data_IF_488904908786
#
_entry.id   IF_488904908786
#
_cell.length_a   1.000
_cell.length_b   1.000
_cell.length_c   1.000
_cell.angle_alpha   90.00
_cell.angle_beta   90.00
_cell.angle_gamma   90.00
#
_symmetry.space_group_name_H-M   'P 1'
#
loop_
_entity.id
_entity.type
_entity.pdbx_description
1 polymer ?
#
# COMPACT_ATOMS: atom_id res chain seq x y z
N UNK A 1 10.75 17.39 17.16
CA UNK A 1 9.81 16.49 17.48
C UNK A 1 9.98 15.54 18.12
N UNK A 2 9.50 15.56 19.64
CA UNK A 2 9.78 14.37 19.78
C UNK A 2 10.04 13.06 19.57
N UNK A 3 11.23 12.21 19.41
CA UNK A 3 11.09 10.92 18.51
C UNK A 3 10.27 9.94 18.86
N UNK A 4 10.08 9.47 20.29
CA UNK A 4 9.30 8.54 21.24
C UNK A 4 8.21 9.08 20.82
N UNK A 5 7.54 10.44 20.92
CA UNK A 5 6.11 10.37 19.83
C UNK A 5 5.84 10.11 18.56
N UNK A 6 7.10 10.59 17.56
CA UNK A 6 6.98 10.07 16.47
C UNK A 6 6.23 8.28 16.39
N UNK A 7 7.50 7.56 17.27
CA UNK A 7 7.26 6.12 17.12
C UNK A 7 5.97 5.67 17.33
N UNK A 8 5.04 6.55 18.48
CA UNK A 8 4.03 5.81 18.93
C UNK A 8 2.82 6.51 17.62
N UNK A 9 3.16 7.52 17.26
CA UNK A 9 1.91 8.00 15.94
C UNK A 9 2.37 7.33 14.88
N UNK A 10 3.40 6.15 15.10
CA UNK A 10 3.83 5.34 13.46
C UNK A 10 3.21 4.48 13.59
N UNK A 11 3.03 3.54 15.07
CA UNK A 11 2.04 2.47 15.53
C UNK A 11 0.58 2.65 15.55
N UNK A 12 0.64 3.88 15.89
CA UNK A 12 -1.26 3.91 15.70
C UNK A 12 -1.56 4.03 14.44
N UNK A 13 -0.74 4.71 13.60
CA UNK A 13 -1.25 4.94 12.05
C UNK A 13 -0.72 3.30 11.48
N UNK A 14 0.11 2.83 11.79
CA UNK A 14 -0.29 1.15 11.57
C UNK A 14 -1.38 0.20 11.69
N UNK A 15 -1.95 0.44 12.95
CA UNK A 15 -2.72 0.05 13.89
C UNK A 15 -4.68 0.23 13.26
N UNK A 16 -4.46 1.37 12.62
CA UNK A 16 -5.70 2.01 12.37
C UNK A 16 -5.57 1.58 10.63
N UNK A 17 -4.23 1.89 9.66
CA UNK A 17 -4.53 1.57 8.86
C UNK A 17 -4.55 0.05 8.16
N UNK A 18 -4.33 -1.25 9.04
CA UNK A 18 -4.14 -2.31 9.19
C UNK A 18 -5.13 -2.81 10.28
N UNK A 19 -6.50 -3.40 9.63
CA UNK A 19 -7.75 -3.62 10.52
C UNK A 19 -7.89 -5.10 9.98
N UNK A 20 -8.94 -5.96 10.97
CA UNK A 20 -8.91 -7.10 10.86
C UNK A 20 -10.20 -6.85 8.89
N UNK A 21 -10.67 -5.90 8.47
CA UNK A 21 -10.95 -5.62 7.36
C UNK A 21 -10.17 -5.69 5.85
N UNK A 22 -8.72 -4.84 6.63
CA UNK A 22 -8.07 -4.74 5.47
C UNK A 22 -7.43 -6.11 4.71
N UNK A 23 -7.12 -6.79 6.12
CA UNK A 23 -6.27 -8.63 5.64
C UNK A 23 -7.15 -9.28 5.79
N UNK A 24 -8.75 -9.47 5.74
CA UNK A 24 -9.81 -10.27 5.54
C UNK A 24 -9.56 -11.26 4.64
N UNK A 25 -9.63 -12.59 5.06
CA UNK A 25 -9.20 -13.95 4.59
C UNK A 25 -8.01 -13.84 3.84
N UNK A 26 -7.37 -13.09 4.44
CA UNK A 26 -5.39 -13.39 3.74
C UNK A 26 -4.91 -14.49 4.92
N UNK A 27 -5.20 -15.12 5.40
CA UNK A 27 -4.35 -16.04 6.74
C UNK A 27 -4.63 -16.39 7.85
N UNK A 28 -4.39 -16.51 8.61
CA UNK A 28 -5.02 -17.54 10.18
C UNK A 28 -4.51 -15.74 10.94
N UNK A 29 -5.40 -16.28 12.14
CA UNK A 29 -5.18 -15.63 13.38
C UNK A 29 -3.97 -15.00 13.44
N UNK A 30 -3.61 -13.65 13.41
CA UNK A 30 -1.82 -13.41 13.80
C UNK A 30 -1.27 -12.71 12.73
N UNK A 31 -1.92 -12.58 11.77
CA UNK A 31 -1.60 -11.77 10.03
C UNK A 31 -1.76 -11.08 10.32
N UNK A 32 -2.96 -10.06 11.10
CA UNK A 32 -3.09 -8.38 11.68
C UNK A 32 -2.03 -7.67 12.13
N UNK A 33 -1.94 -8.14 13.34
CA UNK A 33 -0.72 -8.26 14.37
C UNK A 33 0.26 -8.21 14.21
N UNK A 34 0.89 -9.04 13.10
CA UNK A 34 1.65 -9.26 12.66
C UNK A 34 2.28 -8.22 11.90
N UNK A 35 1.41 -7.80 10.90
CA UNK A 35 1.98 -6.88 10.04
C UNK A 35 1.68 -5.41 10.89
N UNK A 36 0.87 -5.21 11.84
CA UNK A 36 0.63 -4.09 12.46
C UNK A 36 2.40 -3.62 13.48
N UNK A 37 2.69 -4.74 13.75
CA UNK A 37 3.94 -4.90 14.46
C UNK A 37 5.05 -4.67 13.18
N UNK A 38 5.08 -4.87 12.50
CA UNK A 38 6.16 -4.79 11.04
C UNK A 38 6.58 -3.79 10.46
N UNK A 39 4.83 -3.00 10.16
CA UNK A 39 5.02 -1.69 9.92
C UNK A 39 4.75 -0.57 10.78
N UNK A 40 4.70 -0.58 12.48
CA UNK A 40 4.53 0.71 13.37
C UNK A 40 6.31 0.25 13.67
N UNK A 41 7.49 -0.94 13.05
CA UNK A 41 8.47 -0.33 13.70
C UNK A 41 9.26 -0.61 12.59
N UNK A 42 8.90 -0.06 10.76
CA UNK A 42 9.29 -0.05 9.70
C UNK A 42 10.46 1.64 10.22
N UNK A 43 11.59 1.35 9.52
CA UNK A 43 12.19 2.65 9.02
C UNK A 43 11.73 3.35 7.90
N UNK A 44 10.72 4.37 7.83
CA UNK A 44 10.04 4.83 6.91
C UNK A 44 11.33 5.77 5.80
N UNK A 45 12.38 5.86 6.47
CA UNK A 45 13.63 6.57 6.56
C UNK A 45 13.92 6.24 4.90
N UNK A 46 14.04 5.03 4.75
CA UNK A 46 14.26 3.74 3.95
C UNK A 46 13.92 4.51 2.54
N UNK A 47 13.08 4.97 2.40
CA UNK A 47 11.98 5.57 0.73
C UNK A 47 12.68 7.04 0.64
N UNK A 48 13.21 7.59 1.22
CA UNK A 48 13.95 8.98 1.60
C UNK A 48 14.65 9.50 -0.07
N UNK A 49 15.51 8.09 -0.51
CA UNK A 49 16.44 8.71 -1.94
C UNK A 49 15.52 8.18 -3.00
N UNK A 50 14.45 9.67 -3.48
CA UNK A 50 13.15 10.19 -4.60
C UNK A 50 13.63 9.96 -5.76
N UNK A 51 14.51 9.11 -6.17
CA UNK A 51 14.44 8.55 -7.47
C UNK A 51 13.46 7.15 -7.65
N UNK A 52 12.83 7.20 -8.55
CA UNK A 52 11.48 6.25 -9.07
C UNK A 52 11.95 5.01 -9.00
N UNK A 53 12.97 4.61 -9.04
CA UNK A 53 13.39 2.81 -9.41
C UNK A 53 14.27 2.59 -8.08
N UNK A 54 14.51 3.79 -7.05
CA UNK A 54 15.47 3.00 -5.70
C UNK A 54 14.12 2.88 -5.32
N UNK A 55 12.66 4.10 -5.16
CA UNK A 55 11.82 3.87 -4.54
C UNK A 55 10.82 2.17 -5.04
N UNK A 56 11.02 2.35 -6.13
CA UNK A 56 10.23 0.81 -6.45
C UNK A 56 10.94 -0.73 -5.94
N UNK A 57 12.76 -0.37 -5.46
CA UNK A 57 13.03 -1.31 -5.49
C UNK A 57 12.93 -1.65 -3.93
N UNK A 58 12.53 -0.20 -3.43
CA UNK A 58 12.47 -0.17 -1.84
C UNK A 58 11.47 -0.93 -1.52
N UNK A 59 10.23 -0.44 -2.27
CA UNK A 59 8.75 -1.11 -1.78
C UNK A 59 9.14 -2.71 -1.67
N UNK A 60 9.34 -3.16 -3.01
CA UNK A 60 9.74 -4.21 -3.24
C UNK A 60 10.23 -5.43 -2.15
N UNK A 61 11.41 -4.64 -1.97
CA UNK A 61 12.28 -4.86 -0.47
C UNK A 61 11.31 -5.70 0.23
N UNK A 62 10.76 -4.11 0.88
CA UNK A 62 9.80 -4.04 2.51
C UNK A 62 8.86 -4.79 1.98
N UNK A 63 8.41 -5.64 0.89
CA UNK A 63 7.03 -6.04 1.16
C UNK A 63 7.55 -7.48 0.79
N UNK A 64 8.66 -7.92 0.53
CA UNK A 64 9.07 -9.29 0.95
C UNK A 64 9.57 -9.54 2.52
N UNK A 65 9.81 -8.82 3.11
CA UNK A 65 10.18 -8.14 4.90
C UNK A 65 8.74 -8.95 5.29
N UNK A 66 8.09 -8.00 4.82
CA UNK A 66 6.62 -7.60 5.38
C UNK A 66 5.64 -9.27 5.00
N UNK A 67 6.08 -9.69 3.84
CA UNK A 67 5.08 -10.99 3.47
C UNK A 67 5.92 -12.13 4.32
N UNK A 68 7.57 -12.19 4.46
CA UNK A 68 8.01 -13.03 5.69
C UNK A 68 7.84 -12.66 7.05
N UNK A 69 7.38 -12.13 7.70
CA UNK A 69 6.81 -11.35 8.86
C UNK A 69 5.32 -12.22 9.40
N UNK A 70 4.83 -12.13 8.42
CA UNK A 70 3.08 -12.69 8.15
C UNK A 70 3.49 -14.22 8.93
N UNK A 71 2.22 -14.41 9.65
CA UNK A 71 2.70 -15.78 9.86
C UNK A 71 2.14 -16.89 9.23
N UNK A 72 1.96 -17.65 9.50
CA UNK A 72 2.16 -19.03 8.61
C UNK A 72 0.98 -19.55 7.67
N UNK A 73 0.76 -19.50 6.61
CA UNK A 73 -0.31 -19.32 6.01
C UNK A 73 -1.04 -18.12 5.34
N UNK A 74 -0.27 -16.81 6.09
CA UNK A 74 -1.04 -15.83 5.67
C UNK A 74 0.26 -15.10 4.51
N UNK A 75 1.34 -15.55 4.67
CA UNK A 75 2.93 -15.12 4.03
C UNK A 75 2.31 -14.82 1.94
N UNK A 76 1.43 -14.34 1.58
CA UNK A 76 0.72 -13.41 0.18
C UNK A 76 1.41 -12.45 0.08
N UNK A 77 2.06 -12.55 -1.67
CA UNK A 77 2.80 -11.60 -1.62
C UNK A 77 1.77 -10.03 -1.89
N UNK A 78 1.10 -10.30 -2.21
CA UNK A 78 -0.64 -9.19 -2.97
C UNK A 78 -0.73 -8.82 -1.41
N UNK A 79 -0.90 -9.68 -0.16
CA UNK A 79 -1.58 -9.36 0.91
C UNK A 79 -1.09 -7.95 1.53
N UNK A 80 0.64 -8.55 1.50
CA UNK A 80 1.47 -7.37 2.00
C UNK A 80 1.82 -6.55 0.93
N UNK A 81 2.15 -6.52 -0.18
CA UNK A 81 1.66 -5.09 -0.91
C UNK A 81 0.82 -4.03 -0.37
N UNK A 82 -0.08 -5.02 -0.16
CA UNK A 82 -1.67 -3.97 -0.20
C UNK A 82 -1.27 -3.80 1.31
N UNK A 83 -1.55 -4.28 2.28
CA UNK A 83 -1.03 -3.81 3.49
C UNK A 83 0.62 -2.55 3.32
N UNK A 84 1.27 -2.71 3.12
CA UNK A 84 2.21 -1.62 3.04
C UNK A 84 1.71 -0.27 2.20
N UNK A 85 0.86 -0.62 1.05
CA UNK A 85 0.42 0.40 0.26
C UNK A 85 -0.60 1.26 1.13
N UNK A 86 -1.49 0.79 1.87
CA UNK A 86 -2.59 1.59 2.74
C UNK A 86 -1.29 1.90 3.66
N UNK A 87 -0.44 1.55 4.44
CA UNK A 87 0.05 2.44 5.18
C UNK A 87 1.20 3.41 4.62
N UNK A 88 1.66 3.36 3.92
CA UNK A 88 2.23 4.41 3.19
C UNK A 88 1.19 5.57 3.03
N UNK A 89 -0.25 5.26 2.45
CA UNK A 89 -0.91 6.43 1.89
C UNK A 89 -1.45 6.85 3.45
N UNK A 90 -1.74 6.29 4.33
CA UNK A 90 -2.05 6.93 5.61
C UNK A 90 -0.56 7.18 6.54
N UNK A 91 0.90 6.97 6.16
CA UNK A 91 1.67 7.98 6.65
C UNK A 91 1.71 9.26 6.09
N UNK A 92 1.34 9.64 4.41
CA UNK A 92 1.53 9.99 3.95
C UNK A 92 0.04 11.39 4.37
N UNK A 93 -0.63 10.98 4.58
CA UNK A 93 -2.04 11.93 5.31
C UNK A 93 -1.69 12.06 6.42
N UNK A 94 -0.66 11.63 7.47
CA UNK A 94 -0.36 12.10 8.87
C UNK A 94 0.35 12.96 9.01
N UNK A 95 0.37 14.28 9.15
CA UNK A 95 0.98 15.38 9.12
C UNK A 95 2.52 15.04 9.84
N UNK A 96 2.24 14.71 11.03
CA UNK A 96 3.36 14.19 11.53
C UNK A 96 4.84 13.26 11.26
N UNK A 97 3.84 11.70 10.28
CA UNK A 97 4.96 11.28 9.34
C UNK A 97 5.12 11.38 8.24
N UNK A 98 4.56 12.35 7.85
CA UNK A 98 4.62 12.75 6.49
C UNK A 98 5.58 14.40 6.41
N UNK A 99 5.60 15.00 7.06
CA UNK A 99 6.86 16.16 7.70
C UNK A 99 8.44 15.26 8.13
N UNK A 100 7.61 14.60 8.67
CA UNK A 100 9.08 14.09 9.83
C UNK A 100 10.03 12.59 8.87
N UNK A 101 9.23 12.51 7.78
CA UNK A 101 9.89 11.26 7.03
C UNK A 101 9.96 11.68 5.55
N UNK A 102 9.75 13.13 5.34
CA UNK A 102 9.02 13.41 4.03
C UNK A 102 8.67 12.50 2.61
N UNK A 103 7.16 11.96 3.31
CA UNK A 103 6.49 11.32 2.24
C UNK A 103 5.89 11.75 1.20
N UNK A 104 5.70 13.09 1.39
CA UNK A 104 5.30 13.81 1.30
C UNK A 104 6.11 14.23 -0.26
N UNK A 105 7.25 13.83 -0.64
CA UNK A 105 7.97 13.56 -1.69
C UNK A 105 7.73 12.50 -2.44
N UNK A 106 7.12 11.35 -1.88
CA UNK A 106 7.11 10.19 -2.04
C UNK A 106 5.72 9.65 -3.12
N UNK A 107 4.77 10.64 -3.04
CA UNK A 107 2.88 10.87 -3.70
C UNK A 107 3.10 10.36 -5.01
N UNK A 108 3.98 11.25 -5.71
CA UNK A 108 3.96 10.68 -7.36
C UNK A 108 4.06 9.23 -7.63
N UNK A 109 5.14 8.33 -6.44
CA UNK A 109 5.57 7.40 -6.96
C UNK A 109 4.58 6.34 -5.80
N UNK A 110 3.89 6.70 -5.02
CA UNK A 110 2.86 5.74 -4.36
C UNK A 110 2.31 5.25 -5.08
N UNK A 111 1.92 3.58 -4.56
CA UNK A 111 0.95 2.57 -5.04
C UNK A 111 -0.21 3.41 -4.72
N UNK A 112 -1.43 2.74 -5.83
CA UNK A 112 -2.84 2.24 -5.43
C UNK A 112 -2.79 0.82 -4.69
N UNK A 113 -3.32 1.35 -3.33
CA UNK A 113 -3.29 -0.65 -2.49
C UNK A 113 -4.90 -1.29 -3.31
N UNK A 114 -4.39 -2.31 -3.73
CA UNK A 114 -5.38 -3.47 -4.38
C UNK A 114 -6.31 -4.04 -3.63
N UNK A 115 -7.36 -4.19 -3.86
CA UNK A 115 -8.29 -5.04 -3.65
C UNK A 115 -9.23 -5.18 -4.44
N UNK A 116 -10.06 -6.03 -4.02
CA UNK A 116 -11.34 -6.26 -5.64
C UNK A 116 -12.22 -5.25 -5.63
N UNK A 117 -11.93 -3.80 -4.68
CA UNK A 117 -13.06 -2.67 -4.98
C UNK A 117 -11.86 -1.89 -5.90
N UNK A 118 -10.69 -1.67 -5.62
CA UNK A 118 -10.05 -0.73 -6.25
C UNK A 118 -9.61 -1.75 -7.76
N UNK A 119 -9.21 -2.94 -7.78
CA UNK A 119 -9.05 -3.47 -9.22
C UNK A 119 -10.41 -3.39 -10.04
N UNK A 120 -11.58 -3.35 -9.50
CA UNK A 120 -12.92 -3.34 -10.21
C UNK A 120 -12.95 -1.87 -10.52
N UNK A 121 -12.87 -1.32 -9.54
CA UNK A 121 -12.89 0.59 -10.32
C UNK A 121 -11.67 0.46 -11.10
N UNK A 122 -10.50 0.58 -11.34
CA UNK A 122 -9.79 0.51 -12.20
C UNK A 122 -9.99 -0.09 -13.49
N UNK A 123 -10.48 -1.75 -13.48
CA UNK A 123 -11.30 -2.26 -14.81
C UNK A 123 -12.20 -1.51 -15.53
N UNK A 124 -13.02 -0.76 -14.25
CA UNK A 124 -14.35 0.21 -15.06
C UNK A 124 -13.88 1.22 -16.18
N UNK A 125 -12.31 1.83 -15.87
CA UNK A 125 -11.77 2.77 -16.67
C UNK A 125 -10.73 2.37 -17.67
N UNK A 126 -9.85 1.42 -17.13
CA UNK A 126 -8.91 0.58 -17.84
C UNK A 126 -9.73 -0.36 -19.30
N UNK A 127 -9.58 -0.22 -20.60
CA UNK A 127 -9.56 -1.46 -21.49
C UNK A 127 -9.80 -2.95 -21.36
N UNK A 128 -10.31 -3.72 -21.04
CA UNK A 128 -10.81 -4.86 -20.18
C UNK A 128 -9.91 -5.72 -20.94
N UNK A 129 -9.12 -5.52 -22.14
CA UNK A 129 -7.72 -6.21 -22.81
C UNK A 129 -6.89 -6.09 -22.30
N UNK A 130 -6.36 -5.12 -21.58
CA UNK A 130 -5.21 -4.82 -21.10
C UNK A 130 -4.87 -5.58 -19.48
N UNK A 131 -5.99 -5.52 -18.57
CA UNK A 131 -5.56 -6.41 -17.76
C UNK A 131 -5.96 -7.59 -17.36
N UNK A 132 -4.88 -8.61 -16.54
CA UNK A 132 -4.93 -9.84 -16.12
C UNK A 132 -6.55 -10.09 -14.98
N UNK A 133 -7.57 -10.34 -15.47
CA UNK A 133 -8.48 -11.10 -14.10
C UNK A 133 -7.86 -11.01 -12.65
N UNK A 134 -8.93 -10.33 -12.23
CA UNK A 134 -8.93 -10.31 -10.93
C UNK A 134 -9.45 -11.74 -10.28
N UNK A 135 -8.81 -12.19 -9.41
CA UNK A 135 -9.07 -13.44 -8.90
C UNK A 135 -9.15 -12.93 -7.11
N UNK A 136 -8.17 -12.01 -6.69
CA UNK A 136 -8.16 -11.91 -5.31
C UNK A 136 -7.18 -11.63 -4.54
N UNK A 137 -6.82 -10.52 -3.69
CA UNK A 137 -5.76 -10.01 -3.41
C UNK A 137 -4.83 -11.04 -2.79
N UNK A 138 -4.43 -12.37 -2.49
CA UNK A 138 -3.89 -13.47 -2.04
C UNK A 138 -3.06 -13.94 -3.27
N UNK A 139 -3.91 -13.70 -4.44
CA UNK A 139 -2.76 -14.04 -5.96
C UNK A 139 -2.26 -13.11 -6.88
N UNK A 140 -2.18 -12.04 -5.85
CA UNK A 140 -1.62 -10.82 -6.78
C UNK A 140 -0.11 -10.79 -6.70
N UNK A 141 0.34 -11.01 -8.21
CA UNK A 141 2.10 -11.36 -8.31
C UNK A 141 2.68 -9.29 -8.77
N UNK A 142 3.63 -9.50 -8.41
CA UNK A 142 4.67 -8.59 -9.07
C UNK A 142 3.72 -8.53 -10.83
N UNK A 143 3.71 -8.66 -11.70
CA UNK A 143 3.36 -8.48 -13.29
C UNK A 143 1.96 -8.06 -12.69
N UNK A 144 1.49 -8.76 -12.10
CA UNK A 144 -0.38 -8.28 -12.36
C UNK A 144 -0.53 -6.73 -11.38
N UNK A 145 -0.07 -6.74 -10.26
CA UNK A 145 0.69 -5.27 -9.72
C UNK A 145 0.93 -4.28 -10.73
N UNK A 146 2.32 -4.87 -11.45
CA UNK A 146 2.59 -3.60 -12.39
C UNK A 146 1.47 -3.72 -13.42
N UNK A 147 1.23 -5.12 -14.14
CA UNK A 147 -0.65 -3.79 -15.22
C UNK A 147 -1.69 -2.89 -14.40
N UNK A 148 -2.13 -3.61 -13.17
CA UNK A 148 -2.57 -2.89 -12.33
C UNK A 148 -2.39 -1.32 -12.15
N UNK A 149 -1.27 -1.42 -11.84
CA UNK A 149 -0.76 0.06 -11.17
C UNK A 149 -0.50 1.16 -12.29
N UNK A 150 -0.25 0.14 -13.80
CA UNK A 150 0.16 0.71 -15.09
C UNK A 150 -0.86 1.72 -15.18
N UNK A 151 -2.44 0.57 -15.45
CA UNK A 151 -3.82 1.57 -15.58
C UNK A 151 -4.23 2.06 -14.92
N UNK A 152 -4.21 2.04 -13.65
CA UNK A 152 -4.60 3.01 -12.23
C UNK A 152 -3.54 4.28 -12.21
N UNK A 153 -2.32 4.43 -13.03
CA UNK A 153 -1.70 5.83 -13.15
C UNK A 153 -2.30 6.33 -14.31
N UNK A 154 -3.12 5.75 -15.75
CA UNK A 154 -3.68 5.92 -16.69
C UNK A 154 -4.99 7.39 -15.90
N UNK A 155 -5.34 6.18 -15.17
CA UNK A 155 -6.62 6.97 -14.27
C UNK A 155 -6.61 8.57 -13.73
N UNK A 156 -5.44 8.03 -13.00
CA UNK A 156 -5.01 9.24 -11.67
C UNK A 156 -4.48 10.38 -12.69
N UNK A 157 -3.88 10.00 -14.03
CA UNK A 157 -3.53 11.50 -14.69
C UNK A 157 -4.80 11.93 -15.23
N UNK A 158 -6.12 10.69 -16.34
CA UNK A 158 -7.59 11.61 -16.27
C UNK A 158 -7.78 12.16 -15.39
N UNK A 159 -7.99 12.30 -13.69
CA UNK A 159 -8.63 12.63 -12.60
C UNK A 159 -8.23 14.08 -12.67
N UNK A 160 -6.44 14.20 -12.92
CA UNK A 160 -5.76 15.14 -11.89
C UNK A 160 -4.88 14.75 -10.95
N UNK A 161 -5.24 13.59 -10.77
CA UNK A 161 -4.93 13.15 -8.98
C UNK A 161 -3.54 11.98 -9.22
N UNK A 162 -2.66 12.34 -8.16
CA UNK A 162 -1.79 11.10 -7.74
C UNK A 162 -2.60 9.84 -7.55
N UNK A 163 -2.03 8.76 -7.88
CA UNK A 163 -1.91 7.02 -7.78
C UNK A 163 -2.63 6.54 -6.62
N UNK A 164 -1.98 7.11 -6.03
CA UNK A 164 -2.45 7.02 -3.96
C UNK A 164 -4.08 7.39 -4.10
N UNK A 165 -4.28 8.21 -4.40
CA UNK A 165 -6.00 9.15 -3.85
C UNK A 165 -6.44 8.36 -4.56
N UNK A 166 -6.41 7.46 -5.87
CA UNK A 166 -7.48 6.98 -6.05
C UNK A 166 -8.54 5.99 -5.68
N UNK A 167 -7.71 5.62 -4.41
CA UNK A 167 -8.68 4.54 -3.18
C UNK A 167 -9.23 5.08 -2.39
N UNK A 168 -8.89 6.53 -2.60
CA UNK A 168 -10.12 7.56 -1.75
C UNK A 168 -11.18 8.02 -2.55
N UNK A 169 -11.09 8.22 -3.69
CA UNK A 169 -11.76 8.30 -4.75
C UNK A 169 -13.25 7.57 -5.24
N UNK A 170 -12.16 5.88 -5.42
CA UNK A 170 -13.01 4.96 -5.46
C UNK A 170 -14.02 4.51 -4.46
N UNK A 171 -13.29 4.23 -2.82
CA UNK A 171 -14.16 3.88 -1.68
C UNK A 171 -15.39 4.64 -1.92
N UNK A 172 -15.08 6.42 -1.89
CA UNK A 172 -16.26 7.29 -1.60
C UNK A 172 -16.61 8.34 -2.63
N UNK A 173 -16.75 8.20 -3.45
CA UNK A 173 -16.57 9.14 -4.89
C UNK A 173 -17.97 7.90 -5.14
N UNK A 174 -18.92 8.74 -5.38
CA UNK A 174 -20.59 8.46 -5.66
C UNK A 174 -20.52 7.91 -7.11
#
# INVERSE_FOLDING_TARGET
>A
MDKQFLLLVQRHVANVAISPSTLRGQGPAGVVEAAQHFLGNLDLGRFRDGKSDGFRSELDQVAEELRQSLASGGQHWGAARKALNIFLRDALYNTYLRDAYRVDRLEPWLELPLDSYTAKAVRKYAPKSELPRWVGVKYVTADSNAAYQAAAAGVASEKGVARVHLDIHFWRGE
#
